data_IF_094743857683
#
_entry.id   IF_094743857683
#
_cell.length_a   1.000
_cell.length_b   1.000
_cell.length_c   1.000
_cell.angle_alpha   90.00
_cell.angle_beta   90.00
_cell.angle_gamma   90.00
#
_symmetry.space_group_name_H-M   'P 1'
#
loop_
_entity.id
_entity.type
_entity.pdbx_description
1 polymer ?
#
# COMPACT_ATOMS: atom_id res chain seq x y z
N UNK A 1 -41.25 27.97 45.34
CA UNK A 1 -40.22 28.10 45.01
C UNK A 1 -39.61 29.41 43.76
N UNK A 2 -38.65 30.04 44.34
CA UNK A 2 -38.16 30.47 42.56
C UNK A 2 -37.89 29.81 42.06
N UNK A 3 -37.63 30.42 40.42
CA UNK A 3 -37.24 29.36 39.24
C UNK A 3 -35.53 28.34 39.47
N UNK A 4 -34.84 29.91 40.46
CA UNK A 4 -33.55 29.85 40.42
C UNK A 4 -33.14 28.97 41.50
N UNK A 5 -34.04 28.41 42.27
CA UNK A 5 -33.84 27.38 43.13
C UNK A 5 -34.49 25.95 42.98
N UNK A 6 -35.57 25.68 42.12
CA UNK A 6 -36.00 24.93 41.58
C UNK A 6 -34.86 23.98 40.35
N UNK A 7 -34.14 25.17 39.41
CA UNK A 7 -33.43 24.57 38.66
C UNK A 7 -31.68 24.26 39.38
N UNK A 8 -31.83 25.12 40.45
CA UNK A 8 -30.53 24.39 41.11
C UNK A 8 -30.60 23.17 41.75
N UNK A 9 -31.62 22.89 42.76
CA UNK A 9 -32.32 21.62 43.27
C UNK A 9 -31.91 20.26 41.82
N UNK A 10 -32.66 20.91 40.44
CA UNK A 10 -32.44 19.54 39.35
C UNK A 10 -31.10 19.18 38.91
N UNK A 11 -29.94 20.33 38.95
CA UNK A 11 -28.92 20.48 38.78
C UNK A 11 -27.93 19.59 39.80
N UNK A 12 -28.38 19.86 40.71
CA UNK A 12 -27.48 18.68 42.03
C UNK A 12 -28.19 17.47 41.53
N UNK A 13 -29.67 17.22 41.62
CA UNK A 13 -29.95 15.97 41.63
C UNK A 13 -29.57 15.21 40.45
N UNK A 14 -29.72 15.60 38.91
CA UNK A 14 -29.00 15.63 37.74
C UNK A 14 -27.48 15.23 38.25
N UNK A 15 -26.52 15.57 39.06
CA UNK A 15 -24.77 15.57 39.29
C UNK A 15 -24.84 14.13 39.97
N UNK A 16 -26.18 13.48 40.85
CA UNK A 16 -26.11 12.49 41.05
C UNK A 16 -26.54 11.08 40.30
N UNK A 17 -27.33 11.41 39.13
CA UNK A 17 -27.48 10.61 38.60
C UNK A 17 -26.17 9.54 37.55
N UNK A 18 -25.66 8.43 37.69
CA UNK A 18 -24.80 7.87 37.14
C UNK A 18 -25.08 7.99 35.84
N UNK A 19 -23.84 8.75 35.02
CA UNK A 19 -23.42 8.89 34.02
C UNK A 19 -24.49 7.57 32.93
N UNK A 20 -25.21 8.23 31.54
CA UNK A 20 -25.33 7.16 31.07
C UNK A 20 -24.56 6.20 30.48
N UNK A 21 -24.66 5.04 30.02
CA UNK A 21 -24.34 3.81 29.66
C UNK A 21 -24.11 4.07 28.56
N UNK A 22 -22.59 4.31 28.01
CA UNK A 22 -22.09 4.75 26.94
C UNK A 22 -21.21 6.34 26.91
N UNK A 23 -21.59 6.91 28.00
CA UNK A 23 -21.14 8.29 27.76
C UNK A 23 -19.57 8.01 28.85
N UNK A 24 -19.35 6.97 29.63
CA UNK A 24 -18.23 6.50 30.71
C UNK A 24 -17.22 6.27 29.71
N UNK A 25 -17.53 5.23 28.52
CA UNK A 25 -16.15 4.74 27.62
C UNK A 25 -15.31 5.88 27.14
N UNK A 26 -16.13 7.29 26.85
CA UNK A 26 -15.43 8.60 26.56
C UNK A 26 -15.34 9.54 27.42
N UNK A 27 -15.47 9.16 28.53
CA UNK A 27 -14.55 9.78 29.78
C UNK A 27 -12.91 9.49 29.65
N UNK A 28 -12.65 8.78 29.54
CA UNK A 28 -11.06 8.33 29.77
C UNK A 28 -10.39 8.65 28.58
N UNK A 29 -9.43 10.05 28.26
CA UNK A 29 -8.54 10.27 27.01
C UNK A 29 -7.47 9.19 26.75
N UNK A 30 -7.19 8.72 27.55
CA UNK A 30 -6.59 7.03 27.98
C UNK A 30 -7.09 6.46 26.92
N UNK A 31 -8.71 5.71 26.80
CA UNK A 31 -8.72 4.42 26.74
C UNK A 31 -9.39 5.02 24.91
N UNK A 32 -9.69 5.84 24.62
CA UNK A 32 -10.31 6.58 23.76
C UNK A 32 -8.79 7.40 22.50
N UNK A 33 -7.33 7.07 23.32
CA UNK A 33 -6.27 7.23 22.73
C UNK A 33 -5.89 5.78 21.73
N UNK A 34 -6.41 4.97 22.97
CA UNK A 34 -5.67 3.54 22.52
C UNK A 34 -6.27 2.37 21.94
N UNK A 35 -8.15 2.66 21.97
CA UNK A 35 -8.63 2.45 20.90
C UNK A 35 -8.26 3.41 19.60
N UNK A 36 -7.83 3.90 19.30
CA UNK A 36 -7.52 4.73 17.84
C UNK A 36 -6.53 4.11 17.53
N UNK A 37 -5.30 3.74 18.71
CA UNK A 37 -4.28 2.75 18.10
C UNK A 37 -4.40 1.68 17.46
N UNK A 38 -5.02 0.48 18.53
CA UNK A 38 -5.70 -0.74 18.17
C UNK A 38 -6.24 -0.51 16.60
N UNK A 39 -7.34 0.17 16.29
CA UNK A 39 -7.86 0.59 15.09
C UNK A 39 -7.28 0.36 14.15
N UNK A 40 -6.19 1.71 14.48
CA UNK A 40 -5.16 2.01 13.59
C UNK A 40 -4.12 0.92 12.88
N UNK A 41 -3.42 0.07 14.00
CA UNK A 41 -2.41 -0.56 13.86
C UNK A 41 -3.29 -2.09 12.90
N UNK A 42 -5.03 -2.23 13.53
CA UNK A 42 -5.91 -3.12 12.42
C UNK A 42 -5.41 -3.13 10.99
N UNK A 43 -6.00 -1.74 10.95
CA UNK A 43 -6.23 -0.75 9.69
C UNK A 43 -4.87 -0.93 8.56
N UNK A 44 -3.48 -1.11 9.56
CA UNK A 44 -2.32 -0.67 8.68
C UNK A 44 -1.99 -2.38 8.10
N UNK A 45 -2.81 -3.42 9.08
CA UNK A 45 -1.91 -4.47 9.13
C UNK A 45 -2.61 -5.39 8.18
N UNK A 46 -3.98 -5.44 7.81
CA UNK A 46 -5.09 -5.98 6.91
C UNK A 46 -5.08 -5.78 5.87
N UNK A 47 -4.52 -5.90 4.43
CA UNK A 47 -4.74 -5.29 3.71
C UNK A 47 -5.44 -5.90 2.94
N UNK A 48 -6.48 -5.44 2.13
CA UNK A 48 -8.15 -6.30 1.25
C UNK A 48 -8.00 -5.65 0.22
N UNK A 49 -8.03 -6.03 -0.83
CA UNK A 49 -7.38 -6.20 -2.45
C UNK A 49 -8.72 -5.74 -3.09
N UNK A 50 -9.98 -6.06 -2.66
CA UNK A 50 -10.97 -5.43 -3.29
C UNK A 50 -11.71 -4.13 -3.00
N UNK A 51 -12.09 -3.45 -3.82
CA UNK A 51 -12.89 -2.24 -3.71
C UNK A 51 -11.38 -0.60 -3.19
N UNK A 52 -10.51 -1.33 -3.80
CA UNK A 52 -9.17 -0.14 -3.00
C UNK A 52 -9.04 0.00 -1.79
N UNK A 53 -9.43 -1.04 -1.07
CA UNK A 53 -9.14 -1.14 0.52
C UNK A 53 -7.98 -1.17 0.61
N UNK A 54 -6.85 -2.31 -0.48
CA UNK A 54 -5.58 -1.23 0.10
C UNK A 54 -4.76 -0.37 -0.10
N UNK A 55 -5.50 0.52 -0.40
CA UNK A 55 -4.71 2.13 -0.25
C UNK A 55 -5.79 2.78 0.65
N UNK A 56 -7.34 2.51 0.90
CA UNK A 56 -8.04 3.66 2.03
C UNK A 56 -7.55 3.16 3.36
N UNK A 57 -7.23 1.75 3.52
CA UNK A 57 -7.51 0.78 4.74
C UNK A 57 -5.69 1.33 5.85
N UNK A 58 -5.05 1.34 5.11
CA UNK A 58 -3.39 2.06 5.19
C UNK A 58 -3.50 3.31 5.63
N UNK A 59 -3.94 3.89 4.65
CA UNK A 59 -3.86 5.41 4.88
C UNK A 59 -4.45 5.61 6.14
N UNK A 60 -5.86 4.95 6.54
CA UNK A 60 -7.22 5.42 7.42
C UNK A 60 -5.77 4.95 8.59
N UNK A 61 -5.75 3.98 8.91
CA UNK A 61 -4.76 3.13 10.29
C UNK A 61 -3.71 3.90 10.29
N UNK A 62 -3.24 4.47 9.40
CA UNK A 62 -2.23 5.68 9.64
C UNK A 62 -2.03 6.58 10.90
N UNK A 63 -3.46 7.71 9.59
CA UNK A 63 -4.08 8.37 10.38
C UNK A 63 -4.58 8.27 11.64
N UNK A 64 -5.11 7.24 11.95
CA UNK A 64 -5.55 6.97 13.42
C UNK A 64 -4.45 6.51 14.64
N UNK A 65 -3.36 6.31 13.89
CA UNK A 65 -2.28 5.70 14.66
C UNK A 65 -1.78 7.24 15.44
N UNK A 66 -1.65 8.32 14.27
CA UNK A 66 -1.46 9.46 14.73
C UNK A 66 -1.81 10.19 15.31
N UNK A 67 -3.37 10.08 15.28
CA UNK A 67 -4.09 10.51 16.39
C UNK A 67 -4.59 10.20 17.61
N UNK A 68 -4.27 8.51 17.86
CA UNK A 68 -3.80 8.06 18.97
C UNK A 68 -2.76 8.12 19.70
N UNK A 69 -1.46 8.63 19.12
CA UNK A 69 -0.08 9.43 19.96
C UNK A 69 -0.19 10.25 20.00
N UNK A 70 -0.88 11.01 19.65
CA UNK A 70 -1.45 13.27 19.74
C UNK A 70 -1.44 13.05 20.62
N UNK A 71 -2.52 12.61 21.55
CA UNK A 71 -2.98 12.78 22.14
C UNK A 71 -1.84 12.07 23.81
N UNK A 72 -1.12 11.28 23.18
CA UNK A 72 -0.04 10.61 24.54
C UNK A 72 1.32 11.02 24.45
N UNK A 73 1.58 12.32 23.22
CA UNK A 73 2.69 13.18 22.83
C UNK A 73 3.84 13.47 24.50
N UNK A 74 2.74 13.70 25.61
CA UNK A 74 3.56 14.85 26.66
C UNK A 74 3.62 14.49 27.64
N UNK A 75 3.30 12.65 27.88
CA UNK A 75 3.17 11.84 28.86
C UNK A 75 4.75 11.22 29.12
N UNK A 76 4.86 10.96 28.06
CA UNK A 76 6.53 9.78 27.92
C UNK A 76 7.72 10.68 26.70
N UNK A 77 8.54 10.40 27.08
CA UNK A 77 9.38 10.20 25.38
C UNK A 77 9.31 9.04 24.86
N UNK A 78 8.69 7.94 24.98
CA UNK A 78 8.61 6.97 24.68
C UNK A 78 7.64 7.70 23.75
N UNK A 79 6.54 8.18 24.15
CA UNK A 79 5.22 8.10 23.24
C UNK A 79 5.28 9.75 22.35
N UNK A 80 6.20 10.62 22.53
CA UNK A 80 6.22 11.69 21.95
C UNK A 80 7.34 10.45 21.08
N UNK A 81 8.04 10.02 21.04
CA UNK A 81 8.86 9.05 19.64
C UNK A 81 7.69 8.32 18.98
N UNK A 82 6.86 7.92 19.83
CA UNK A 82 5.92 6.89 18.98
C UNK A 82 5.38 8.34 18.22
N UNK A 83 4.61 9.21 18.66
CA UNK A 83 3.86 10.43 17.89
C UNK A 83 4.94 10.90 16.52
N UNK A 84 6.36 11.30 16.61
CA UNK A 84 7.42 11.45 15.69
C UNK A 84 6.90 10.30 14.66
N UNK A 85 7.28 8.89 14.93
CA UNK A 85 7.24 8.23 13.98
C UNK A 85 5.74 7.41 13.19
N UNK A 86 4.73 7.95 14.04
CA UNK A 86 3.18 7.53 13.41
C UNK A 86 3.49 8.64 12.41
N UNK A 87 3.79 10.22 12.78
CA UNK A 87 3.82 11.23 11.46
C UNK A 87 4.32 10.85 10.54
N UNK A 88 5.86 10.35 10.53
CA UNK A 88 6.40 10.02 9.64
C UNK A 88 5.53 8.82 8.60
N UNK A 89 5.22 8.25 9.68
CA UNK A 89 4.63 6.95 8.63
C UNK A 89 3.61 7.24 7.84
N UNK A 90 2.79 7.80 8.36
CA UNK A 90 1.39 8.19 7.65
C UNK A 90 2.01 9.29 6.62
N UNK A 91 3.21 10.34 6.64
CA UNK A 91 3.91 10.69 5.33
C UNK A 91 3.97 9.96 3.96
N UNK A 92 4.75 8.99 4.35
CA UNK A 92 5.36 8.08 3.64
C UNK A 92 3.73 7.45 3.39
N UNK A 93 3.12 7.09 3.93
CA UNK A 93 1.51 6.53 3.28
C UNK A 93 0.97 7.32 2.29
N UNK A 94 0.87 8.61 2.53
CA UNK A 94 0.36 9.27 1.18
C UNK A 94 1.56 9.54 0.70
N UNK A 95 2.86 9.78 0.50
CA UNK A 95 3.60 9.86 -0.48
C UNK A 95 3.64 8.89 -1.56
N UNK A 96 3.97 7.62 -0.72
CA UNK A 96 3.27 6.05 -1.32
C UNK A 96 2.06 6.04 -2.15
N UNK A 97 1.03 6.55 -1.97
CA UNK A 97 -0.83 6.45 -2.69
C UNK A 97 -0.59 7.42 -3.58
N UNK A 98 0.76 8.62 -3.43
CA UNK A 98 0.41 9.76 -4.44
C UNK A 98 1.28 9.18 -5.41
N UNK A 99 2.44 7.98 -5.45
CA UNK A 99 3.60 8.11 -6.17
C UNK A 99 2.95 6.72 -6.89
N UNK A 100 2.04 5.86 -6.46
CA UNK A 100 0.95 4.67 -7.00
C UNK A 100 0.45 5.33 -8.33
N UNK A 101 -0.06 6.45 -8.18
CA UNK A 101 -0.65 7.26 -9.22
C UNK A 101 -0.05 7.70 -10.50
N UNK A 102 1.88 7.27 -10.19
CA UNK A 102 2.90 7.27 -11.27
C UNK A 102 3.19 6.21 -12.09
N UNK A 103 3.98 6.04 -13.34
CA UNK A 103 4.63 5.19 -13.45
C UNK A 103 6.09 4.90 -12.87
N UNK A 104 6.28 5.49 -12.11
CA UNK A 104 7.68 5.44 -11.42
C UNK A 104 7.52 4.67 -10.19
N UNK A 105 6.20 4.39 -10.00
CA UNK A 105 6.07 3.19 -8.44
C UNK A 105 6.39 1.83 -9.16
N UNK A 106 5.97 2.22 -10.35
CA UNK A 106 6.09 0.73 -10.79
C UNK A 106 7.52 0.34 -11.47
N UNK A 107 7.85 1.61 -12.02
CA UNK A 107 9.73 1.37 -11.75
C UNK A 107 10.61 0.85 -10.61
N UNK A 108 10.49 1.32 -9.38
CA UNK A 108 10.16 1.19 -8.29
C UNK A 108 10.15 -0.49 -8.03
N UNK A 109 8.97 -1.14 -8.33
CA UNK A 109 8.50 -2.12 -7.84
C UNK A 109 9.34 -3.06 -9.02
N UNK A 110 9.97 -2.50 -9.80
CA UNK A 110 10.61 -3.74 -11.17
C UNK A 110 11.54 -4.28 -10.58
N UNK A 111 12.63 -3.02 -9.94
CA UNK A 111 14.21 -3.20 -8.97
C UNK A 111 13.76 -3.72 -7.81
N UNK A 112 14.37 -4.80 -7.73
CA UNK A 112 14.32 -5.17 -5.93
C UNK A 112 15.09 -4.87 -5.27
N UNK A 113 15.83 -4.37 -5.63
CA UNK A 113 17.21 -3.65 -4.66
C UNK A 113 16.00 -2.27 -3.73
N UNK A 114 15.74 -1.78 -4.51
CA UNK A 114 14.89 0.00 -4.50
C UNK A 114 13.50 -0.47 -3.60
N UNK A 115 12.86 -1.31 -4.13
CA UNK A 115 11.63 -2.23 -3.28
C UNK A 115 11.91 -2.42 -2.12
N UNK A 116 12.68 -3.03 -2.17
CA UNK A 116 13.33 -3.86 -0.65
C UNK A 116 13.92 -2.83 0.22
N UNK A 117 14.86 -1.99 -0.21
CA UNK A 117 15.19 -0.43 0.53
C UNK A 117 14.27 0.15 1.01
N UNK A 118 13.15 0.22 0.45
CA UNK A 118 12.19 1.26 1.00
C UNK A 118 10.88 0.32 1.90
N UNK A 119 10.82 -1.13 1.78
CA UNK A 119 10.38 -2.58 2.73
C UNK A 119 10.68 -2.38 4.13
N UNK A 120 12.23 -2.74 4.33
CA UNK A 120 12.62 -2.29 4.95
C UNK A 120 12.67 -1.72 6.16
N UNK A 121 13.04 -0.21 6.00
CA UNK A 121 12.75 0.64 6.48
C UNK A 121 11.19 1.12 7.24
N UNK A 122 10.21 0.49 6.52
CA UNK A 122 8.69 0.81 7.30
C UNK A 122 8.59 -0.32 7.97
N UNK A 123 8.99 -1.56 7.85
CA UNK A 123 8.91 -2.69 8.60
C UNK A 123 9.55 -2.44 10.17
N UNK A 124 11.15 -1.84 9.74
CA UNK A 124 11.68 -1.13 10.92
C UNK A 124 11.21 -0.10 11.93
N UNK A 125 10.41 0.88 11.37
CA UNK A 125 9.80 1.65 11.66
C UNK A 125 8.92 1.12 12.73
N UNK A 126 7.84 0.18 11.93
CA UNK A 126 6.45 -0.10 12.33
C UNK A 126 7.04 -1.10 14.18
N UNK A 127 8.20 -1.76 13.75
CA UNK A 127 8.94 -2.58 14.91
C UNK A 127 8.98 -1.55 15.96
N UNK A 128 10.15 -0.44 15.92
CA UNK A 128 10.25 0.78 16.65
C UNK A 128 9.21 1.23 17.44
N UNK A 129 7.95 1.50 16.70
CA UNK A 129 6.51 1.86 16.90
C UNK A 129 6.03 1.18 18.53
N UNK A 130 6.14 0.02 17.73
CA UNK A 130 5.90 -1.51 19.16
C UNK A 130 6.37 -1.42 20.23
N UNK A 131 7.92 -0.92 19.92
CA UNK A 131 8.85 -1.15 21.61
C UNK A 131 8.58 -0.16 21.56
N UNK A 132 8.41 0.95 20.75
CA UNK A 132 8.23 2.30 21.82
C UNK A 132 7.33 2.39 22.79
N UNK A 133 6.15 1.98 21.80
CA UNK A 133 4.48 1.52 22.90
C UNK A 133 5.07 0.96 23.92
N UNK A 134 5.51 -0.22 23.92
CA UNK A 134 5.98 -1.29 25.21
C UNK A 134 6.41 -0.19 26.15
N UNK A 135 7.94 0.51 26.28
CA UNK A 135 8.55 0.72 26.80
C UNK A 135 7.81 2.61 27.02
N UNK A 136 6.94 2.88 26.81
CA UNK A 136 5.88 3.73 27.30
C UNK A 136 4.96 3.51 27.63
N UNK A 137 4.41 2.16 28.05
CA UNK A 137 3.35 1.77 28.56
C UNK A 137 4.24 1.02 29.90
N UNK A 138 5.14 0.53 29.63
CA UNK A 138 5.78 0.16 30.81
C UNK A 138 6.50 1.12 32.09
N UNK A 139 6.84 2.34 31.49
CA UNK A 139 6.90 3.96 32.34
C UNK A 139 5.35 4.70 32.63
N UNK A 140 4.52 4.21 32.07
CA UNK A 140 3.00 4.40 32.32
C UNK A 140 2.61 4.14 34.26
N UNK A 141 2.91 2.20 33.57
CA UNK A 141 3.22 1.76 34.73
C UNK A 141 3.52 2.22 35.81
N UNK A 142 4.83 2.35 35.84
CA UNK A 142 5.76 2.84 36.86
C UNK A 142 5.23 4.37 37.63
N UNK A 143 4.75 4.85 36.82
CA UNK A 143 3.98 6.68 37.41
C UNK A 143 2.95 5.82 38.15
N UNK A 144 2.68 4.81 38.04
CA UNK A 144 0.79 4.32 39.03
C UNK A 144 1.75 3.13 40.04
N UNK A 145 3.02 3.53 40.55
CA UNK A 145 3.77 2.80 41.67
C UNK A 145 3.22 1.41 41.06
N UNK A 146 3.69 0.61 40.08
CA UNK A 146 3.74 -1.01 39.96
C UNK A 146 4.97 -0.66 39.15
N UNK A 147 6.29 -2.15 40.12
CA UNK A 147 7.84 -2.28 39.39
C UNK A 147 7.68 -2.99 38.37
N UNK A 148 6.09 -4.26 38.75
CA UNK A 148 6.88 -5.08 37.27
C UNK A 148 5.00 -5.77 37.23
N UNK A 149 4.53 -4.78 36.13
CA UNK A 149 3.49 -5.17 35.69
C UNK A 149 3.13 -6.67 34.70
N UNK A 150 2.30 -7.22 34.78
CA UNK A 150 1.86 -8.42 33.66
C UNK A 150 2.53 -8.13 32.24
N UNK A 151 3.32 -8.33 31.92
CA UNK A 151 4.08 -8.07 30.18
C UNK A 151 3.32 -8.46 29.38
N UNK A 152 2.27 -8.24 28.53
CA UNK A 152 1.37 -8.36 27.66
C UNK A 152 1.45 -8.47 26.48
N UNK A 153 2.47 -6.75 26.55
CA UNK A 153 3.07 -6.31 25.23
C UNK A 153 4.58 -7.01 24.87
N UNK A 154 5.00 -7.18 25.71
CA UNK A 154 5.92 -7.73 25.38
C UNK A 154 5.65 -9.88 24.76
N UNK A 155 4.74 -10.02 24.94
CA UNK A 155 4.00 -11.16 24.17
C UNK A 155 3.50 -10.72 23.21
N UNK A 156 2.77 -9.83 22.57
CA UNK A 156 2.77 -9.04 21.69
C UNK A 156 3.38 -9.28 20.57
N UNK A 157 5.27 -8.10 21.54
CA UNK A 157 6.01 -7.66 20.33
C UNK A 157 6.67 -9.32 19.93
N UNK A 158 6.78 -10.50 20.98
CA UNK A 158 6.93 -11.65 20.19
C UNK A 158 6.11 -12.02 19.11
N UNK A 159 4.83 -11.91 19.38
CA UNK A 159 3.84 -12.33 18.04
C UNK A 159 4.08 -11.80 16.68
N UNK A 160 4.52 -10.54 16.80
CA UNK A 160 4.74 -9.63 16.27
C UNK A 160 6.04 -10.35 14.68
N UNK A 161 7.40 -10.57 15.95
CA UNK A 161 8.51 -11.13 15.38
C UNK A 161 8.57 -12.19 14.70
N UNK A 162 7.25 -13.23 15.38
CA UNK A 162 6.57 -14.39 14.89
C UNK A 162 6.40 -14.28 13.48
N UNK A 163 5.75 -13.07 13.47
CA UNK A 163 4.52 -13.05 11.94
C UNK A 163 5.84 -12.62 10.96
N UNK A 164 7.00 -11.55 11.26
CA UNK A 164 7.83 -11.41 10.56
C UNK A 164 8.47 -12.08 10.05
N UNK A 165 9.02 -13.22 10.73
CA UNK A 165 9.46 -14.67 11.19
C UNK A 165 8.98 -15.96 9.51
N UNK A 166 7.48 -15.27 9.62
CA UNK A 166 6.62 -16.12 8.95
C UNK A 166 6.73 -15.45 7.31
N UNK A 167 6.50 -14.46 7.17
CA UNK A 167 6.53 -13.85 6.36
C UNK A 167 8.17 -13.70 5.25
N UNK A 168 8.68 -13.45 6.11
CA UNK A 168 10.48 -13.55 5.67
C UNK A 168 10.52 -15.05 5.08
N UNK A 169 9.97 -16.36 5.48
CA UNK A 169 10.03 -17.41 5.24
C UNK A 169 9.04 -17.18 3.74
N UNK A 170 8.34 -16.65 3.87
CA UNK A 170 6.91 -16.39 2.58
C UNK A 170 7.98 -16.09 1.66
N UNK A 171 8.53 -15.14 1.29
CA UNK A 171 9.40 -14.82 0.39
C UNK A 171 10.40 -15.52 0.15
N UNK A 172 11.13 -16.22 0.69
CA UNK A 172 12.51 -17.23 1.19
C UNK A 172 11.94 -18.75 0.16
N UNK A 173 10.56 -18.88 -0.25
CA UNK A 173 10.62 -19.90 -0.76
C UNK A 173 9.74 -19.61 -1.99
N UNK A 174 10.32 -20.03 -3.40
CA UNK A 174 10.08 -19.73 -4.64
C UNK A 174 8.67 -20.14 -4.87
N UNK A 175 8.36 -19.80 -5.88
CA UNK A 175 6.63 -20.01 -5.93
C UNK A 175 7.26 -21.04 -7.37
N UNK A 176 6.25 -22.05 -7.13
CA UNK A 176 6.88 -23.22 -8.41
C UNK A 176 5.16 -23.30 -9.19
N UNK A 177 4.92 -22.69 -10.54
CA UNK A 177 4.27 -23.03 -11.10
C UNK A 177 3.27 -22.20 -11.54
N UNK A 178 3.48 -21.04 -12.80
CA UNK A 178 2.34 -20.21 -13.71
C UNK A 178 1.39 -21.14 -13.97
N UNK A 179 0.95 -21.70 -13.74
CA UNK A 179 0.00 -22.67 -14.27
C UNK A 179 -1.60 -23.00 -13.27
N UNK A 180 -2.62 -21.82 -13.41
CA UNK A 180 -3.70 -21.70 -13.11
C UNK A 180 -4.79 -20.50 -13.53
N UNK A 181 -5.40 -20.40 -14.01
CA UNK A 181 -6.88 -19.59 -13.81
C UNK A 181 -6.95 -18.23 -12.84
N UNK A 182 -7.07 -18.97 -11.59
CA UNK A 182 -7.02 -18.09 -10.34
C UNK A 182 -5.62 -17.71 -9.82
N UNK A 183 -4.32 -17.42 -10.43
CA UNK A 183 -3.11 -17.80 -9.97
C UNK A 183 -2.33 -18.29 -9.44
N UNK A 184 -0.92 -18.82 -9.45
CA UNK A 184 0.00 -19.68 -9.49
C UNK A 184 -0.35 -20.53 -9.01
N UNK A 185 -0.83 -22.18 -9.88
CA UNK A 185 -0.91 -23.28 -8.71
C UNK A 185 -0.26 -24.16 -8.15
N UNK A 186 -0.28 -24.30 -6.47
CA UNK A 186 0.50 -24.18 -5.37
C UNK A 186 0.57 -26.03 -5.69
N UNK A 187 1.69 -26.89 -5.61
CA UNK A 187 1.77 -28.44 -5.28
C UNK A 187 0.77 -28.73 -4.19
N UNK A 188 -0.34 -29.41 -4.81
CA UNK A 188 -1.09 -29.81 -3.81
C UNK A 188 -0.86 -30.68 -2.69
N UNK A 189 0.35 -31.09 -2.57
CA UNK A 189 1.31 -31.69 -0.98
C UNK A 189 1.41 -30.61 -0.35
N UNK A 190 1.46 -29.27 -0.76
CA UNK A 190 1.52 -28.00 0.64
C UNK A 190 0.88 -26.82 0.45
N UNK A 191 -0.24 -27.16 -0.15
CA UNK A 191 -1.54 -25.92 0.33
C UNK A 191 -1.82 -26.02 1.82
N UNK A 192 -1.88 -26.74 2.42
CA UNK A 192 -2.15 -26.81 3.81
C UNK A 192 -1.13 -25.97 4.59
N UNK A 193 -0.05 -26.01 4.15
CA UNK A 193 0.87 -25.08 4.72
C UNK A 193 0.97 -23.82 3.83
N UNK A 194 0.76 -23.58 3.31
CA UNK A 194 0.42 -21.90 2.33
C UNK A 194 -0.87 -21.62 2.50
N UNK A 195 -2.18 -21.74 2.74
CA UNK A 195 -3.01 -21.41 3.52
C UNK A 195 -2.79 -21.51 5.44
N UNK A 196 -1.77 -22.53 5.77
CA UNK A 196 -1.96 -22.49 7.45
C UNK A 196 -0.57 -21.14 7.68
N UNK A 197 -0.12 -21.17 7.10
CA UNK A 197 0.82 -19.80 7.16
C UNK A 197 0.21 -18.81 7.35
N UNK A 198 -0.96 -18.53 6.41
CA UNK A 198 -1.55 -16.82 6.38
C UNK A 198 -2.29 -16.82 7.29
N UNK A 199 -3.15 -17.98 7.76
CA UNK A 199 -4.11 -18.16 9.15
C UNK A 199 -3.08 -17.73 10.45
N UNK A 200 -1.83 -18.59 10.23
CA UNK A 200 -0.90 -18.41 11.28
C UNK A 200 -0.50 -17.09 11.86
N UNK A 201 -0.16 -16.25 10.83
CA UNK A 201 0.51 -14.47 10.45
C UNK A 201 -1.00 -13.99 11.39
N UNK A 202 -2.41 -14.03 10.82
CA UNK A 202 -3.56 -13.35 11.21
C UNK A 202 -3.68 -13.69 12.40
N UNK A 203 -3.61 -15.23 13.02
CA UNK A 203 -3.93 -15.23 14.07
C UNK A 203 -2.92 -14.56 15.25
N UNK A 204 -1.80 -14.45 14.96
CA UNK A 204 -0.79 -13.95 16.09
C UNK A 204 -1.08 -12.36 15.73
N UNK A 205 -1.50 -11.78 14.53
CA UNK A 205 -1.66 -10.18 14.86
C UNK A 205 -2.99 -9.71 15.50
N UNK A 206 -3.89 -10.75 15.25
CA UNK A 206 -4.80 -10.75 16.22
C UNK A 206 -4.50 -11.01 17.80
N UNK A 207 -3.93 -11.79 18.38
CA UNK A 207 -3.26 -11.76 19.61
C UNK A 207 -2.38 -10.60 20.08
N UNK A 208 -1.49 -10.00 19.17
CA UNK A 208 -0.79 -8.64 18.98
C UNK A 208 -1.72 -7.88 19.81
N UNK A 209 -2.99 -7.52 18.81
CA UNK A 209 -4.10 -6.46 19.53
C UNK A 209 -4.90 -6.78 20.75
N UNK A 210 -4.75 -7.97 21.02
CA UNK A 210 -5.57 -8.71 22.28
C UNK A 210 -4.60 -8.42 23.71
N UNK A 211 -3.03 -8.71 23.09
CA UNK A 211 -2.28 -8.07 24.19
C UNK A 211 -2.37 -6.82 24.44
N UNK A 212 -2.66 -5.32 23.56
CA UNK A 212 -2.55 -4.30 23.86
C UNK A 212 -3.45 -3.51 24.05
N UNK A 213 -5.15 -4.17 23.67
CA UNK A 213 -5.72 -4.04 24.47
C UNK A 213 -5.94 -4.66 25.85
N UNK A 214 -5.70 -5.98 26.24
CA UNK A 214 -5.69 -6.34 27.62
C UNK A 214 -4.73 -5.37 28.66
N UNK A 215 -3.78 -5.03 27.68
CA UNK A 215 -2.61 -3.93 28.49
C UNK A 215 -3.63 -2.52 28.65
N UNK A 216 -4.01 -2.16 27.47
CA UNK A 216 -4.44 -1.19 28.24
C UNK A 216 -5.83 -1.00 29.18
N UNK A 217 -6.32 -2.10 29.20
CA UNK A 217 -7.63 -2.08 30.09
C UNK A 217 -6.77 -2.22 31.63
N UNK A 218 -6.12 -3.10 31.68
CA UNK A 218 -5.36 -3.25 33.00
C UNK A 218 -4.67 -1.77 33.79
N UNK A 219 -5.02 -1.18 32.86
CA UNK A 219 -3.80 0.48 32.98
C UNK A 219 -5.07 1.47 33.59
N UNK A 220 -5.90 1.68 32.76
CA UNK A 220 -7.45 2.27 32.93
C UNK A 220 -7.86 1.89 33.96
N UNK A 221 -8.05 0.68 34.50
CA UNK A 221 -8.84 0.31 35.84
C UNK A 221 -7.76 0.36 36.73
N UNK A 222 -6.39 0.86 36.85
CA UNK A 222 -6.10 1.16 37.83
C UNK A 222 -5.70 2.87 37.52
N UNK A 223 -6.81 3.80 37.42
CA UNK A 223 -7.12 4.73 37.48
C UNK A 223 -6.33 5.52 36.86
N UNK A 224 -5.31 5.25 35.72
CA UNK A 224 -5.02 5.90 35.09
C UNK A 224 -5.07 6.88 34.25
N UNK A 225 -4.90 8.21 34.54
CA UNK A 225 -5.50 9.46 33.50
C UNK A 225 -4.71 9.95 33.47
N UNK A 226 -4.63 10.56 32.07
CA UNK A 226 -3.90 11.69 31.10
C UNK A 226 -4.09 12.47 30.67
N UNK A 227 -3.74 13.81 31.04
CA UNK A 227 -4.12 15.58 30.78
C UNK A 227 -4.05 15.51 29.20
N UNK A 228 -5.71 15.77 28.97
CA UNK A 228 -5.85 16.06 27.15
C UNK A 228 -5.21 17.53 26.66
N UNK A 229 -3.91 17.87 25.90
CA UNK A 229 -3.64 18.76 25.47
C UNK A 229 -4.77 18.59 24.40
N UNK A 230 -4.88 20.24 24.41
CA UNK A 230 -5.98 21.12 23.34
C UNK A 230 -5.43 20.68 22.16
N UNK A 231 -6.54 20.33 21.19
CA UNK A 231 -6.37 20.07 19.97
C UNK A 231 -7.35 21.19 19.35
N UNK A 232 -6.98 21.55 18.12
CA UNK A 232 -7.31 22.55 17.33
C UNK A 232 -7.87 22.13 16.03
N UNK A 233 -8.03 20.36 15.96
CA UNK A 233 -8.75 20.20 14.87
C UNK A 233 -9.42 19.30 15.29
N UNK A 234 -10.61 18.93 15.38
CA UNK A 234 -11.69 18.43 15.35
C UNK A 234 -10.92 16.87 14.50
N UNK A 235 -10.77 15.89 15.24
CA UNK A 235 -10.52 13.94 14.40
C UNK A 235 -10.75 14.04 13.29
N UNK A 236 -12.25 14.20 13.25
CA UNK A 236 -13.15 13.74 11.67
C UNK A 236 -12.43 14.87 10.38
N UNK A 237 -12.01 16.42 11.16
CA UNK A 237 -11.74 17.34 10.08
C UNK A 237 -10.29 17.01 9.85
N UNK A 238 -9.52 16.48 10.78
CA UNK A 238 -7.91 15.82 10.40
C UNK A 238 -7.82 14.92 9.38
N UNK A 239 -9.06 13.95 9.72
CA UNK A 239 -8.90 12.73 8.77
C UNK A 239 -9.83 12.82 7.44
N UNK A 240 -10.89 13.75 7.29
CA UNK A 240 -10.76 14.64 5.59
C UNK A 240 -9.79 15.27 5.27
N UNK A 241 -9.28 16.02 6.05
CA UNK A 241 -8.16 16.57 5.22
C UNK A 241 -7.12 15.61 4.88
N UNK A 242 -6.08 14.84 5.64
CA UNK A 242 -5.68 13.65 5.13
C UNK A 242 -6.38 13.33 3.36
N UNK A 243 -7.42 12.98 3.68
CA UNK A 243 -7.91 11.74 2.30
C UNK A 243 -8.53 13.24 1.07
N UNK A 244 -8.54 14.22 1.73
CA UNK A 244 -8.59 15.58 0.71
C UNK A 244 -7.14 16.06 -0.16
N UNK A 245 -5.86 15.49 0.86
CA UNK A 245 -5.10 16.19 0.21
C UNK A 245 -4.40 15.19 -0.83
N UNK A 246 -4.49 13.75 -0.02
CA UNK A 246 -3.60 12.71 -1.10
C UNK A 246 -5.18 12.23 -2.34
N UNK A 247 -6.55 13.01 -2.40
CA UNK A 247 -7.16 12.79 -3.49
C UNK A 247 -6.71 13.78 -4.34
N UNK A 248 -6.51 15.17 -4.02
CA UNK A 248 -6.35 16.61 -4.74
C UNK A 248 -4.50 16.39 -5.64
N UNK A 249 -3.67 15.62 -4.56
CA UNK A 249 -2.47 15.47 -5.10
C UNK A 249 -2.32 14.22 -6.10
N UNK A 250 -3.11 13.11 -5.85
CA UNK A 250 -3.48 12.22 -6.88
C UNK A 250 -3.64 12.34 -8.45
N UNK A 251 -4.99 13.31 -7.98
CA UNK A 251 -5.09 14.24 -9.63
C UNK A 251 -4.26 15.12 -10.16
N UNK A 252 -3.71 15.80 -9.25
CA UNK A 252 -2.52 16.80 -10.20
C UNK A 252 -1.36 16.15 -10.45
N UNK A 253 -1.09 15.12 -9.70
CA UNK A 253 0.29 14.22 -10.26
C UNK A 253 0.05 13.24 -11.21
N UNK A 254 -1.47 12.59 -11.61
CA UNK A 254 -1.86 12.03 -12.82
C UNK A 254 -1.57 12.82 -14.05
N UNK A 255 -2.62 14.29 -13.66
CA UNK A 255 -2.15 15.05 -14.91
C UNK A 255 -0.98 15.81 -15.31
N UNK A 256 -0.13 15.41 -14.24
CA UNK A 256 1.55 15.94 -14.54
C UNK A 256 1.97 14.66 -15.43
N UNK A 257 1.61 13.94 -14.93
CA UNK A 257 2.53 12.47 -15.62
C UNK A 257 1.50 12.15 -16.62
N UNK A 258 0.40 12.85 -16.96
CA UNK A 258 0.38 12.14 -18.56
C UNK A 258 0.78 13.42 -19.61
N UNK A 259 1.45 14.07 -19.36
CA UNK A 259 2.35 15.17 -19.29
C UNK A 259 3.81 15.11 -19.27
N UNK A 260 4.09 14.00 -18.69
CA UNK A 260 5.27 13.99 -18.68
C UNK A 260 5.59 13.35 -20.27
N UNK A 261 7.21 14.00 -20.86
CA UNK A 261 7.74 13.99 -21.98
C UNK A 261 7.47 12.21 -22.32
N UNK A 262 7.07 11.44 -22.82
CA UNK A 262 7.07 10.24 -23.34
C UNK A 262 9.00 10.05 -23.21
N UNK A 263 9.66 9.22 -22.50
CA UNK A 263 10.84 8.95 -22.16
C UNK A 263 11.42 8.59 -23.87
N UNK A 264 12.28 10.29 -24.39
CA UNK A 264 12.71 9.70 -25.85
C UNK A 264 12.95 8.60 -25.91
N UNK A 265 12.41 7.94 -27.03
CA UNK A 265 12.59 6.56 -27.94
C UNK A 265 14.14 6.42 -27.78
N UNK A 266 14.81 5.59 -27.15
CA UNK A 266 16.19 4.95 -27.31
C UNK A 266 16.03 5.02 -28.87
N UNK A 267 16.90 5.78 -29.62
CA UNK A 267 17.67 5.96 -30.79
C UNK A 267 17.90 4.50 -31.05
N UNK A 268 17.13 3.97 -31.92
CA UNK A 268 17.51 2.48 -32.50
C UNK A 268 19.27 2.75 -32.69
N UNK A 269 20.14 1.81 -32.02
CA UNK A 269 21.43 1.80 -31.36
C UNK A 269 21.44 1.26 -33.09
N UNK A 270 22.00 1.71 -34.22
CA UNK A 270 22.88 1.63 -35.71
C UNK A 270 24.01 0.67 -35.46
N UNK A 271 24.51 -0.33 -34.30
CA UNK A 271 25.09 -0.43 -33.28
C UNK A 271 24.93 -1.81 -34.06
N UNK A 272 25.89 -2.63 -35.05
CA UNK A 272 25.68 -4.08 -35.50
C UNK A 272 24.61 -4.15 -36.68
N UNK A 273 24.45 -3.20 -37.87
CA UNK A 273 23.67 -3.64 -38.92
C UNK A 273 23.99 -4.84 -39.39
N UNK A 274 25.26 -4.86 -39.66
CA UNK A 274 25.97 -6.31 -40.64
C UNK A 274 26.00 -7.44 -39.95
N UNK A 275 25.60 -7.92 -38.53
CA UNK A 275 26.34 -8.93 -38.12
C UNK A 275 25.00 -9.77 -37.92
N UNK A 276 24.09 -8.83 -37.80
CA UNK A 276 22.46 -9.68 -37.36
C UNK A 276 21.66 -9.00 -38.49
N UNK A 277 22.37 -8.46 -39.91
CA UNK A 277 21.27 -8.59 -41.54
C UNK A 277 20.58 -10.10 -41.26
N UNK A 278 21.12 -10.83 -41.17
CA UNK A 278 20.50 -12.07 -41.96
C UNK A 278 19.46 -12.57 -41.36
N UNK A 279 19.69 -12.46 -39.86
CA UNK A 279 18.08 -12.78 -38.56
C UNK A 279 17.08 -11.64 -39.34
N UNK A 280 17.66 -10.24 -39.37
CA UNK A 280 16.60 -9.07 -39.91
C UNK A 280 15.66 -10.17 -41.21
N UNK A 281 16.85 -9.94 -42.28
CA UNK A 281 16.00 -10.25 -43.59
C UNK A 281 15.29 -11.69 -43.56
N UNK A 282 15.44 -12.70 -42.30
CA UNK A 282 15.08 -13.72 -41.96
C UNK A 282 13.49 -14.07 -41.58
N UNK A 283 13.40 -12.53 -40.81
CA UNK A 283 12.18 -12.37 -40.16
C UNK A 283 11.41 -11.47 -40.75
N UNK A 284 11.91 -11.12 -41.80
CA UNK A 284 11.29 -10.44 -43.14
C UNK A 284 10.64 -10.93 -43.62
N UNK A 285 10.82 -12.26 -44.53
CA UNK A 285 10.83 -13.25 -45.16
C UNK A 285 9.87 -13.96 -44.36
N UNK A 286 9.94 -14.42 -42.93
CA UNK A 286 8.82 -14.79 -42.31
C UNK A 286 7.55 -14.00 -42.41
N UNK A 287 7.55 -12.88 -42.74
CA UNK A 287 6.08 -11.84 -42.74
C UNK A 287 6.41 -10.22 -41.90
N UNK A 288 7.18 -10.88 -41.65
CA UNK A 288 7.59 -8.84 -40.25
C UNK A 288 7.83 -7.48 -41.22
N UNK A 289 7.14 -6.81 -40.14
CA UNK A 289 7.35 -5.48 -40.98
C UNK A 289 9.10 -5.37 -40.74
N UNK A 290 9.19 -4.91 -41.75
CA UNK A 290 10.81 -4.20 -42.23
C UNK A 290 11.47 -3.29 -41.35
N UNK A 291 10.46 -2.29 -40.43
CA UNK A 291 10.52 -1.30 -39.84
C UNK A 291 10.68 -1.57 -38.62
N UNK A 292 9.66 -2.92 -38.13
CA UNK A 292 9.38 -3.55 -36.97
C UNK A 292 10.99 -4.34 -36.69
N UNK A 293 11.01 -4.72 -37.73
CA UNK A 293 12.31 -6.16 -38.12
C UNK A 293 13.93 -5.40 -37.45
N UNK A 294 13.48 -4.19 -37.78
CA UNK A 294 15.36 -2.88 -37.64
C UNK A 294 14.73 -2.33 -36.78
N UNK A 295 13.95 -2.37 -35.65
CA UNK A 295 13.69 -1.68 -34.40
C UNK A 295 14.06 -2.58 -33.33
N UNK A 296 14.33 -4.38 -33.32
CA UNK A 296 14.85 -5.26 -32.41
C UNK A 296 15.99 -4.77 -32.04
N UNK A 297 16.54 -4.62 -30.53
CA UNK A 297 17.77 -4.87 -29.85
C UNK A 297 18.50 -6.11 -30.24
N UNK A 298 19.57 -5.80 -30.06
CA UNK A 298 20.76 -7.30 -30.04
C UNK A 298 20.00 -8.76 -29.34
N UNK A 299 19.36 -8.35 -28.02
CA UNK A 299 18.94 -9.57 -27.31
C UNK A 299 17.85 -10.19 -28.05
N UNK A 300 16.65 -9.27 -27.99
CA UNK A 300 15.28 -9.68 -28.96
C UNK A 300 15.75 -10.31 -30.44
N UNK A 301 17.04 -10.18 -30.83
CA UNK A 301 17.58 -10.38 -32.48
C UNK A 301 17.92 -12.02 -32.12
N UNK A 302 18.83 -12.04 -31.19
CA UNK A 302 19.78 -13.49 -30.53
C UNK A 302 18.26 -14.20 -30.61
N UNK A 303 17.10 -13.98 -29.75
CA UNK A 303 16.03 -14.87 -29.30
C UNK A 303 15.40 -15.13 -30.81
N UNK A 304 15.30 -14.21 -31.50
CA UNK A 304 14.54 -14.27 -32.78
C UNK A 304 14.46 -14.69 -33.95
N UNK A 305 16.65 -15.79 -34.00
CA UNK A 305 16.81 -16.31 -34.57
C UNK A 305 16.65 -17.39 -35.14
N UNK A 306 16.04 -18.14 -34.17
CA UNK A 306 15.36 -19.62 -35.02
C UNK A 306 14.19 -19.39 -34.96
N UNK A 307 13.21 -18.47 -35.20
CA UNK A 307 11.61 -17.93 -35.17
C UNK A 307 11.29 -19.02 -36.46
N UNK A 308 10.19 -19.74 -36.28
CA UNK A 308 9.74 -20.59 -37.06
C UNK A 308 8.67 -19.74 -37.92
N UNK A 309 7.31 -18.86 -37.39
CA UNK A 309 6.28 -18.33 -38.21
C UNK A 309 6.08 -17.24 -37.04
N UNK A 310 5.62 -16.35 -38.29
CA UNK A 310 5.08 -14.71 -37.99
C UNK A 310 3.67 -14.74 -38.13
N UNK A 311 2.70 -14.27 -37.58
CA UNK A 311 1.73 -14.18 -37.29
C UNK A 311 1.02 -12.72 -37.42
N UNK A 312 1.01 -12.01 -38.23
CA UNK A 312 0.07 -10.37 -38.24
C UNK A 312 -1.30 -10.74 -37.42
N UNK A 313 -1.51 -10.33 -36.18
CA UNK A 313 -2.35 -10.00 -36.00
C UNK A 313 -3.11 -8.56 -35.65
N UNK A 314 -4.26 -8.80 -36.17
CA UNK A 314 -4.76 -7.62 -36.44
C UNK A 314 -5.53 -7.07 -34.98
N UNK A 315 -5.74 -6.06 -34.29
CA UNK A 315 -5.88 -5.82 -32.63
C UNK A 315 -7.60 -5.49 -32.97
N UNK A 316 -8.26 -6.38 -33.15
CA UNK A 316 -9.71 -6.61 -32.99
C UNK A 316 -10.00 -5.63 -31.84
N UNK A 317 -10.36 -4.29 -31.82
CA UNK A 317 -11.00 -3.10 -31.27
C UNK A 317 -12.60 -4.14 -31.84
N UNK A 318 -13.23 -3.16 -30.33
CA UNK A 318 -15.09 -4.23 -30.53
C UNK A 318 -15.92 -3.03 -31.48
N UNK A 319 -14.81 -1.43 -31.84
CA UNK A 319 -15.17 -0.96 -32.63
C UNK A 319 -14.83 -0.89 -33.69
N UNK A 320 -15.65 -1.26 -35.08
CA UNK A 320 -14.92 -1.58 -35.93
C UNK A 320 -14.07 -0.17 -36.43
N UNK A 321 -13.10 -0.80 -37.09
CA UNK A 321 -12.07 0.18 -38.00
C UNK A 321 -10.66 0.55 -37.21
N UNK A 322 -9.56 0.50 -37.99
CA UNK A 322 -8.33 0.51 -36.95
C UNK A 322 -7.45 1.93 -37.13
N UNK A 323 -8.68 2.51 -37.52
CA UNK A 323 -7.64 4.43 -37.49
C UNK A 323 -8.94 5.16 -36.35
N UNK A 324 -8.52 5.66 -35.63
CA UNK A 324 -8.90 6.91 -34.89
C UNK A 324 -9.46 7.70 -35.48
N UNK A 325 -10.85 7.59 -36.15
CA UNK A 325 -11.35 9.29 -36.56
C UNK A 325 -12.20 9.89 -35.77
N UNK A 326 -10.86 11.26 -35.18
CA UNK A 326 -12.10 12.33 -33.96
C UNK A 326 -11.95 13.45 -35.12
N UNK A 327 -12.73 14.33 -36.10
CA UNK A 327 -12.51 15.86 -36.36
C UNK A 327 -13.44 16.38 -35.05
N UNK A 328 -12.53 17.20 -35.04
CA UNK A 328 -13.07 18.52 -33.99
C UNK A 328 -13.44 19.85 -35.09
N UNK A 329 -14.49 20.10 -34.10
CA UNK A 329 -15.59 21.04 -34.74
C UNK A 329 -15.29 22.46 -35.28
N UNK A 330 -13.69 21.98 -35.76
CA UNK A 330 -12.77 23.38 -36.66
C UNK A 330 -11.83 23.23 -37.87
N UNK A 331 -12.58 22.05 -38.22
CA UNK A 331 -11.61 21.75 -39.60
C UNK A 331 -10.56 21.64 -39.78
N UNK A 332 -10.07 21.16 -38.88
CA UNK A 332 -8.58 20.73 -38.27
C UNK A 332 -8.37 19.51 -38.04
N UNK A 333 -7.99 18.54 -39.19
CA UNK A 333 -7.19 17.11 -38.37
C UNK A 333 -6.60 17.13 -37.37
N UNK A 334 -6.90 16.64 -36.35
CA UNK A 334 -6.15 16.74 -35.26
C UNK A 334 -6.36 15.27 -34.75
N UNK A 335 -4.99 14.78 -34.58
CA UNK A 335 -4.67 13.27 -34.70
C UNK A 335 -4.17 12.53 -36.07
N UNK A 336 -2.96 12.88 -36.57
CA UNK A 336 -2.80 12.10 -37.70
C UNK A 336 -2.88 10.93 -37.01
N UNK A 337 -2.61 10.00 -38.39
CA UNK A 337 -3.40 8.64 -38.38
C UNK A 337 -2.33 7.72 -37.51
N UNK A 338 -2.82 6.91 -36.20
CA UNK A 338 -2.14 6.41 -35.57
C UNK A 338 -2.54 4.83 -35.65
N UNK A 339 -1.49 3.95 -36.48
CA UNK A 339 -1.90 2.36 -36.96
C UNK A 339 -1.38 1.91 -36.05
N UNK A 340 -1.94 1.28 -35.28
CA UNK A 340 -1.64 -0.12 -34.20
C UNK A 340 -1.94 -1.46 -34.85
N UNK A 341 -0.54 -1.89 -34.61
CA UNK A 341 -0.31 -3.90 -35.54
C UNK A 341 0.04 -4.17 -34.23
N UNK A 342 -0.44 -5.88 -34.00
CA UNK A 342 0.56 -6.65 -33.21
C UNK A 342 0.91 -7.48 -34.16
N UNK A 343 2.06 -8.17 -33.83
CA UNK A 343 2.70 -9.44 -34.57
C UNK A 343 2.83 -10.49 -32.80
N UNK A 344 2.72 -11.63 -33.71
CA UNK A 344 2.90 -12.86 -32.72
C UNK A 344 4.49 -14.09 -33.79
N UNK A 345 5.18 -14.21 -33.15
CA UNK A 345 6.44 -14.11 -33.46
C UNK A 345 6.43 -15.82 -32.43
N UNK A 346 6.32 -16.64 -33.73
CA UNK A 346 6.71 -18.46 -32.93
C UNK A 346 8.04 -18.60 -32.96
N UNK A 347 8.62 -19.09 -32.03
CA UNK A 347 10.24 -19.55 -31.14
C UNK A 347 10.04 -21.34 -31.02
N UNK A 348 11.11 -21.77 -30.99
CA UNK A 348 11.37 -23.15 -30.59
C UNK A 348 10.55 -23.71 -29.54
N UNK A 349 10.40 -24.37 -29.19
CA UNK A 349 9.90 -25.35 -27.61
C UNK A 349 8.31 -24.39 -27.01
N UNK A 350 7.69 -24.52 -27.86
CA UNK A 350 6.23 -24.22 -27.63
C UNK A 350 6.05 -22.36 -27.07
N UNK A 351 7.32 -21.56 -27.54
CA UNK A 351 7.51 -20.07 -27.21
C UNK A 351 6.68 -19.16 -27.99
N UNK A 352 5.77 -18.68 -27.68
CA UNK A 352 5.35 -17.23 -28.28
C UNK A 352 5.77 -16.12 -28.28
N UNK A 353 6.19 -15.27 -28.61
CA UNK A 353 6.84 -13.60 -28.70
C UNK A 353 5.60 -12.93 -28.73
N UNK A 354 5.24 -11.60 -28.33
CA UNK A 354 4.27 -10.72 -28.97
C UNK A 354 5.08 -9.04 -28.98
N UNK A 355 4.98 -8.90 -30.13
CA UNK A 355 5.34 -7.27 -30.07
C UNK A 355 3.90 -6.47 -30.77
N UNK A 356 4.14 -4.94 -29.88
CA UNK A 356 3.11 -4.24 -30.39
C UNK A 356 3.96 -3.01 -31.09
N UNK A 357 3.39 -2.33 -32.38
CA UNK A 357 3.94 -1.53 -33.08
C UNK A 357 3.05 -0.68 -33.04
N UNK A 358 3.75 1.36 -32.88
CA UNK A 358 2.51 2.10 -32.93
C UNK A 358 3.26 3.11 -33.72
N UNK A 359 2.69 3.12 -34.48
CA UNK A 359 3.38 4.19 -36.06
C UNK A 359 2.54 5.40 -36.45
N UNK A 360 2.91 6.53 -35.77
CA UNK A 360 2.00 7.79 -36.49
C UNK A 360 2.23 8.20 -38.36
N UNK A 361 2.07 8.56 -39.05
CA UNK A 361 1.68 8.76 -40.47
C UNK A 361 1.46 10.20 -40.68
#
# INVERSE_FOLDING_TARGET
>A
MSPNEFDRSLMEDLSQLPPAPGEVESYTPWRAAMTKILWGMGLTTFRFEFFYLQYILPLLGAALLYLGYRTLRRENRWFRLCWVLSGVLLAVHMATDILTATPVMGWITQNPALQWGLTWPLVGMQLLLLFALWRGTRAAFASVGEAEPRDWLKRGLVCYLLSLAIALWSELVPLTQDDGFFGPSILEQYEWLYYGRSIAFIALQIYLLVCIARQSGALADRGYAITPVPVRFAPTVFLAGVFAVVLLSSIAVLWLSSRAPALEAQPLSAVHAEEYSSVRAHLVDLGMDADLANSLDEAELERCRDALAIYDMPLYHAYGEHTYNREDETGRADVEYVILRSWAVQLPDDQARYYLTFRWL
#
